data_IF_519402186865
#
_entry.id   IF_519402186865
#
_cell.length_a   1.000
_cell.length_b   1.000
_cell.length_c   1.000
_cell.angle_alpha   90.00
_cell.angle_beta   90.00
_cell.angle_gamma   90.00
#
_symmetry.space_group_name_H-M   'P 1'
#
loop_
_entity.id
_entity.type
_entity.pdbx_description
1 polymer ?
#
# COMPACT_ATOMS: atom_id res chain seq x y z
N UNK A 1 -35.83 69.02 -51.33
CA UNK A 1 -37.20 69.35 -50.76
C UNK A 1 -37.89 68.08 -51.55
N UNK A 2 -38.63 67.44 -50.30
CA UNK A 2 -39.90 66.99 -50.21
C UNK A 2 -39.75 65.83 -51.78
N UNK A 3 -40.11 64.63 -51.23
CA UNK A 3 -41.17 64.13 -50.66
C UNK A 3 -41.75 62.83 -51.86
N UNK A 4 -41.42 61.41 -51.93
CA UNK A 4 -42.27 60.90 -51.43
C UNK A 4 -43.84 60.20 -52.62
N UNK A 5 -43.58 58.93 -53.31
CA UNK A 5 -44.82 58.08 -52.73
C UNK A 5 -44.75 57.29 -54.52
N UNK A 6 -44.49 55.85 -54.41
CA UNK A 6 -44.28 54.98 -55.47
C UNK A 6 -45.52 53.95 -54.95
N UNK A 7 -46.71 53.82 -55.89
CA UNK A 7 -47.67 52.88 -55.70
C UNK A 7 -47.81 51.38 -56.73
N UNK A 8 -48.22 50.08 -55.98
CA UNK A 8 -48.88 49.09 -55.86
C UNK A 8 -48.54 48.27 -57.10
N UNK A 9 -47.90 46.76 -56.94
CA UNK A 9 -48.79 46.18 -58.21
C UNK A 9 -49.01 45.02 -57.31
N UNK A 10 -49.69 43.76 -57.57
CA UNK A 10 -51.12 42.85 -57.37
C UNK A 10 -50.25 41.43 -58.02
N UNK A 11 -50.82 40.26 -57.34
CA UNK A 11 -51.56 39.05 -57.89
C UNK A 11 -50.75 37.86 -57.47
N UNK A 12 -51.52 36.91 -57.08
CA UNK A 12 -51.42 35.32 -57.08
C UNK A 12 -49.87 34.97 -56.50
N UNK A 13 -50.04 33.51 -55.87
CA UNK A 13 -51.29 32.69 -55.74
C UNK A 13 -50.99 30.81 -55.30
N UNK A 14 -51.69 30.48 -54.62
CA UNK A 14 -51.40 28.79 -54.72
C UNK A 14 -50.54 28.42 -53.53
N UNK A 15 -50.59 27.45 -52.62
CA UNK A 15 -49.62 27.04 -51.71
C UNK A 15 -50.61 26.59 -50.34
N UNK A 16 -50.89 25.02 -50.56
CA UNK A 16 -51.26 24.41 -49.57
C UNK A 16 -50.89 24.64 -47.94
N UNK A 17 -51.86 24.61 -46.91
CA UNK A 17 -52.01 23.50 -46.18
C UNK A 17 -50.63 23.14 -45.31
N UNK A 18 -50.83 23.04 -44.28
CA UNK A 18 -51.10 22.46 -43.15
C UNK A 18 -50.58 23.27 -41.97
N UNK A 19 -51.73 22.36 -40.94
CA UNK A 19 -51.96 22.74 -39.51
C UNK A 19 -50.38 23.48 -38.52
N UNK A 20 -50.95 24.13 -37.69
CA UNK A 20 -49.74 24.28 -36.61
C UNK A 20 -50.23 23.68 -35.37
N UNK A 21 -49.81 22.00 -35.21
CA UNK A 21 -49.39 21.44 -33.88
C UNK A 21 -48.08 21.19 -33.65
N UNK A 22 -47.59 21.63 -32.90
CA UNK A 22 -46.24 21.52 -32.91
C UNK A 22 -45.99 20.50 -32.02
N UNK A 23 -45.12 20.06 -31.93
CA UNK A 23 -45.42 18.66 -31.15
C UNK A 23 -44.90 18.83 -29.70
N UNK A 24 -45.88 18.90 -28.80
CA UNK A 24 -46.07 18.59 -27.66
C UNK A 24 -45.47 17.91 -26.59
N UNK A 25 -44.65 18.30 -25.90
CA UNK A 25 -43.38 17.44 -25.40
C UNK A 25 -44.45 16.30 -24.41
N UNK A 26 -43.81 15.00 -24.96
CA UNK A 26 -44.35 13.56 -24.24
C UNK A 26 -43.75 13.72 -22.49
N UNK A 27 -44.96 13.79 -22.12
CA UNK A 27 -44.03 13.78 -20.36
C UNK A 27 -43.74 12.42 -20.41
N UNK A 28 -42.16 12.77 -19.77
CA UNK A 28 -41.25 11.59 -19.56
C UNK A 28 -42.14 10.94 -17.90
N UNK A 29 -41.76 9.82 -18.07
CA UNK A 29 -42.27 9.16 -16.34
C UNK A 29 -41.38 9.44 -15.91
N UNK A 30 -41.55 10.43 -14.76
CA UNK A 30 -40.49 10.74 -13.62
C UNK A 30 -41.21 9.21 -12.91
N UNK A 31 -40.44 8.47 -12.64
CA UNK A 31 -40.10 7.50 -11.50
C UNK A 31 -39.81 8.01 -9.98
N UNK A 32 -40.64 8.32 -9.55
CA UNK A 32 -40.66 9.10 -8.32
C UNK A 32 -40.03 7.83 -7.25
N UNK A 33 -39.15 8.04 -6.45
CA UNK A 33 -38.50 7.10 -6.05
C UNK A 33 -39.42 6.83 -4.50
N UNK A 34 -40.08 5.94 -4.33
CA UNK A 34 -40.92 5.36 -3.38
C UNK A 34 -39.89 5.19 -2.24
N UNK A 35 -40.11 5.61 -1.29
CA UNK A 35 -39.10 5.38 0.01
C UNK A 35 -39.95 4.09 0.13
N UNK A 36 -39.08 2.89 0.22
CA UNK A 36 -39.45 1.81 0.75
C UNK A 36 -39.21 1.95 2.36
N UNK A 37 -39.97 2.26 3.42
CA UNK A 37 -40.15 2.16 4.78
C UNK A 37 -40.70 0.65 5.04
N UNK A 38 -39.10 0.40 5.33
CA UNK A 38 -39.44 -1.35 5.68
C UNK A 38 -39.70 -1.28 6.97
N UNK A 39 -40.82 -1.52 7.90
CA UNK A 39 -41.36 -1.31 9.29
C UNK A 39 -39.95 -2.11 9.76
N UNK A 40 -40.22 -1.21 11.54
CA UNK A 40 -38.99 -1.95 12.08
C UNK A 40 -39.85 -3.31 13.22
N UNK A 41 -39.48 -4.36 13.15
CA UNK A 41 -39.74 -5.13 14.44
C UNK A 41 -39.22 -4.60 16.01
N UNK A 42 -39.96 -4.00 16.95
CA UNK A 42 -40.10 -3.48 17.92
C UNK A 42 -40.47 -4.60 19.09
N UNK A 43 -40.15 -5.22 19.47
CA UNK A 43 -39.73 -6.12 20.84
C UNK A 43 -38.74 -6.79 21.22
N UNK A 44 -38.31 -6.29 22.70
CA UNK A 44 -36.99 -7.05 23.55
C UNK A 44 -36.65 -5.88 24.01
N UNK A 45 -37.49 -5.49 25.29
CA UNK A 45 -37.35 -4.52 26.69
C UNK A 45 -36.03 -4.80 27.33
N UNK A 46 -35.22 -4.36 27.95
CA UNK A 46 -34.82 -4.89 28.97
C UNK A 46 -35.36 -4.53 30.39
N UNK A 47 -36.57 -4.57 30.76
CA UNK A 47 -37.31 -4.32 31.96
C UNK A 47 -36.69 -4.09 33.36
N UNK A 48 -36.60 -3.41 33.61
CA UNK A 48 -36.77 -2.42 35.20
C UNK A 48 -35.32 -2.98 36.15
N UNK A 49 -34.99 -1.87 36.70
CA UNK A 49 -34.16 -1.79 38.11
C UNK A 49 -35.15 -2.27 39.33
N UNK A 50 -34.43 -3.42 40.20
CA UNK A 50 -35.04 -2.95 41.10
C UNK A 50 -33.70 -3.08 42.05
N UNK A 51 -33.52 -2.26 43.03
CA UNK A 51 -33.58 -1.97 45.04
C UNK A 51 -32.30 -3.07 44.77
N UNK A 52 -30.82 -2.62 45.27
CA UNK A 52 -29.96 -3.08 46.30
C UNK A 52 -30.38 -4.00 47.69
N UNK A 53 -30.16 -5.09 48.19
CA UNK A 53 -29.84 -4.68 49.55
C UNK A 53 -29.04 -5.60 49.64
N UNK A 54 -28.16 -5.32 51.52
CA UNK A 54 -27.57 -6.03 52.59
C UNK A 54 -26.51 -6.63 51.64
N UNK A 55 -25.52 -5.74 52.62
CA UNK A 55 -23.92 -6.15 52.79
C UNK A 55 -24.23 -7.35 53.39
N UNK A 56 -23.08 -7.96 53.34
CA UNK A 56 -22.17 -9.06 53.57
C UNK A 56 -21.18 -9.34 54.64
N UNK A 57 -21.31 -9.07 55.78
CA UNK A 57 -20.18 -8.57 56.82
C UNK A 57 -18.71 -9.28 56.62
N UNK A 58 -17.93 -8.69 56.29
CA UNK A 58 -16.66 -9.25 56.85
C UNK A 58 -15.82 -9.15 58.32
N UNK A 59 -15.85 -10.50 58.78
CA UNK A 59 -15.56 -10.60 60.12
C UNK A 59 -14.37 -10.71 60.74
N UNK A 60 -14.29 -9.57 61.23
CA UNK A 60 -12.63 -9.05 61.50
C UNK A 60 -12.52 -10.04 63.20
N UNK A 61 -11.19 -9.99 63.01
CA UNK A 61 -10.52 -11.50 63.69
C UNK A 61 -10.24 -10.62 65.12
N UNK A 62 -10.86 -11.39 66.51
CA UNK A 62 -10.85 -10.31 67.52
C UNK A 62 -8.74 -10.43 68.36
N UNK A 63 -8.76 -9.44 68.62
CA UNK A 63 -7.89 -8.81 69.25
C UNK A 63 -8.45 -9.12 70.72
N UNK A 64 -7.81 -9.60 71.87
CA UNK A 64 -7.70 -9.42 73.49
C UNK A 64 -6.68 -9.66 73.89
N UNK A 65 -5.49 -8.83 74.62
CA UNK A 65 -5.08 -8.13 75.87
C UNK A 65 -3.94 -9.37 76.09
N UNK A 66 -3.02 -8.48 77.27
CA UNK A 66 -1.52 -9.03 77.37
C UNK A 66 -1.08 -10.18 78.62
N UNK A 67 0.06 -10.40 78.60
CA UNK A 67 0.40 -11.08 79.49
C UNK A 67 2.19 -10.58 79.75
N UNK A 68 2.71 -10.64 80.53
CA UNK A 68 4.16 -10.24 80.87
C UNK A 68 5.17 -10.10 79.92
N UNK A 69 6.06 -8.90 80.41
CA UNK A 69 6.96 -8.57 80.54
C UNK A 69 8.81 -9.16 81.41
N UNK A 70 8.87 -10.20 80.72
CA UNK A 70 9.81 -10.98 82.07
C UNK A 70 10.92 -10.17 82.31
N UNK A 71 11.89 -9.53 82.98
CA UNK A 71 13.13 -9.31 84.00
C UNK A 71 14.38 -10.00 83.14
N UNK A 72 15.35 -8.64 83.05
CA UNK A 72 16.62 -9.89 82.31
C UNK A 72 17.01 -10.57 83.23
N UNK A 73 18.52 -11.13 83.23
CA UNK A 73 19.24 -11.56 83.92
C UNK A 73 19.52 -13.18 84.16
N UNK A 74 20.11 -13.80 82.72
CA UNK A 74 21.04 -15.34 82.72
C UNK A 74 21.76 -15.70 81.67
N UNK A 75 23.10 -15.32 81.61
CA UNK A 75 24.68 -15.31 80.90
C UNK A 75 24.31 -16.43 79.92
N UNK A 76 23.84 -16.66 78.89
CA UNK A 76 24.08 -18.11 78.12
C UNK A 76 25.45 -17.74 77.64
N UNK A 77 25.92 -19.15 78.09
CA UNK A 77 27.56 -19.28 77.50
C UNK A 77 27.66 -19.46 76.31
N UNK A 78 28.92 -18.16 75.37
CA UNK A 78 29.22 -18.10 74.44
C UNK A 78 29.00 -19.56 73.47
N UNK A 79 28.85 -19.58 72.56
CA UNK A 79 29.78 -21.02 71.73
C UNK A 79 30.40 -20.61 71.14
N UNK A 80 31.25 -21.59 71.19
CA UNK A 80 32.80 -21.88 70.75
C UNK A 80 32.56 -21.06 69.07
N UNK A 81 33.81 -19.94 68.89
CA UNK A 81 33.90 -19.64 67.92
C UNK A 81 33.65 -20.40 66.36
N UNK A 82 33.30 -20.04 65.79
CA UNK A 82 32.21 -20.55 64.30
C UNK A 82 33.19 -20.62 63.82
N UNK A 83 34.17 -21.92 63.18
CA UNK A 83 35.07 -21.54 61.84
C UNK A 83 34.26 -21.37 60.92
N UNK A 84 35.13 -20.16 59.84
CA UNK A 84 34.59 -19.71 58.67
C UNK A 84 33.94 -20.90 57.65
N UNK A 85 32.36 -20.99 57.29
CA UNK A 85 32.47 -21.93 56.79
C UNK A 85 32.08 -21.31 55.39
N UNK A 86 33.07 -21.93 54.61
CA UNK A 86 32.82 -20.77 52.96
C UNK A 86 31.31 -20.85 52.37
N UNK A 87 31.05 -19.79 52.85
CA UNK A 87 29.66 -19.35 51.78
C UNK A 87 30.01 -20.06 50.28
N UNK A 88 29.47 -20.66 49.90
CA UNK A 88 29.86 -20.71 48.44
C UNK A 88 29.25 -19.65 47.70
N UNK A 89 30.30 -19.13 46.74
CA UNK A 89 30.19 -17.99 46.43
C UNK A 89 29.12 -18.22 45.39
N UNK A 90 28.12 -17.33 44.71
CA UNK A 90 26.99 -17.76 43.94
C UNK A 90 27.76 -18.14 42.42
N UNK A 91 27.62 -19.05 41.67
CA UNK A 91 27.77 -19.30 40.27
C UNK A 91 27.38 -18.49 39.57
N UNK A 92 27.59 -17.45 38.73
CA UNK A 92 26.76 -16.58 38.01
C UNK A 92 26.08 -17.29 36.99
N UNK A 93 25.24 -17.36 36.54
CA UNK A 93 24.42 -17.98 35.76
C UNK A 93 24.78 -17.68 34.52
N UNK A 94 24.83 -18.57 33.93
CA UNK A 94 25.37 -18.14 32.36
C UNK A 94 24.68 -17.17 31.99
N UNK A 95 25.33 -16.11 31.01
CA UNK A 95 24.90 -15.21 30.39
C UNK A 95 24.26 -15.55 29.14
N UNK A 96 22.84 -14.92 28.76
CA UNK A 96 22.55 -15.64 27.45
C UNK A 96 22.76 -14.82 26.27
N UNK A 97 22.79 -15.61 24.80
CA UNK A 97 23.58 -15.55 24.10
C UNK A 97 23.09 -13.93 23.00
N UNK A 98 23.92 -13.04 22.63
CA UNK A 98 23.07 -11.73 22.31
C UNK A 98 24.19 -11.44 20.74
N UNK A 99 23.12 -10.99 19.79
CA UNK A 99 23.75 -10.32 18.95
C UNK A 99 23.58 -8.59 19.18
N UNK A 100 25.04 -7.78 18.67
CA UNK A 100 24.11 -6.39 18.36
C UNK A 100 24.83 -5.99 17.11
N UNK A 101 24.07 -5.54 15.86
CA UNK A 101 23.74 -5.13 14.97
C UNK A 101 25.03 -3.82 14.76
N UNK A 102 25.92 -4.13 13.81
CA UNK A 102 27.12 -2.92 13.38
C UNK A 102 27.20 -2.01 12.45
N UNK A 103 26.32 -2.16 11.36
CA UNK A 103 26.05 -1.72 10.40
C UNK A 103 24.59 -0.82 9.99
N UNK A 104 24.51 0.56 9.22
CA UNK A 104 23.58 1.02 9.15
C UNK A 104 21.72 0.29 9.50
N UNK A 105 21.79 -0.41 8.00
CA UNK A 105 20.68 -1.55 8.12
C UNK A 105 21.27 -3.22 7.54
N UNK A 106 20.84 -3.87 8.23
CA UNK A 106 21.56 -5.32 8.35
C UNK A 106 20.04 -6.00 7.82
N UNK A 107 19.78 -7.21 6.38
CA UNK A 107 19.13 -7.51 6.02
C UNK A 107 18.71 -9.29 7.22
N UNK A 108 17.61 -8.96 7.50
CA UNK A 108 17.10 -10.38 8.54
C UNK A 108 15.72 -11.17 7.14
N UNK A 109 16.76 -12.71 7.29
CA UNK A 109 16.44 -13.53 6.57
C UNK A 109 15.41 -14.99 6.66
N UNK A 110 14.50 -15.50 5.84
CA UNK A 110 13.66 -16.58 6.40
C UNK A 110 14.77 -18.17 6.74
N UNK A 111 16.15 -17.79 6.31
CA UNK A 111 17.24 -18.78 6.38
C UNK A 111 18.17 -18.48 6.69
N UNK A 112 19.52 -19.25 6.90
CA UNK A 112 20.79 -18.93 6.60
C UNK A 112 21.39 -18.98 5.58
N UNK A 113 21.34 -17.67 4.80
CA UNK A 113 21.93 -17.53 3.48
C UNK A 113 21.35 -16.72 2.46
N UNK A 114 22.11 -15.96 1.73
CA UNK A 114 21.57 -15.33 0.72
C UNK A 114 20.56 -15.55 -0.72
N UNK A 115 20.27 -17.06 -0.40
CA UNK A 115 19.29 -17.59 -1.02
C UNK A 115 17.81 -17.15 -0.35
N UNK A 116 17.81 -17.21 0.57
CA UNK A 116 16.65 -17.34 1.44
C UNK A 116 16.29 -15.84 1.09
N UNK A 117 14.57 -15.92 1.12
CA UNK A 117 14.03 -14.24 1.21
C UNK A 117 13.68 -13.70 2.67
N UNK A 118 13.63 -12.36 2.35
CA UNK A 118 13.73 -11.00 3.73
C UNK A 118 12.91 -11.36 4.35
N UNK A 119 12.64 -11.30 5.65
CA UNK A 119 11.91 -11.00 6.77
C UNK A 119 11.48 -9.54 7.36
N UNK A 120 12.58 -9.00 6.63
CA UNK A 120 13.19 -7.43 7.14
C UNK A 120 14.02 -6.92 7.19
N UNK A 121 14.67 -5.46 8.15
CA UNK A 121 15.92 -5.01 8.34
C UNK A 121 16.16 -4.92 9.76
N UNK A 122 17.18 -4.58 10.26
CA UNK A 122 17.77 -4.42 11.52
C UNK A 122 18.87 -2.98 11.08
N UNK A 123 18.52 -2.27 12.32
CA UNK A 123 19.48 -1.16 11.84
C UNK A 123 20.79 -1.09 13.10
N UNK A 124 21.83 -0.22 13.25
CA UNK A 124 22.93 -0.31 13.98
C UNK A 124 22.65 -0.15 15.76
N UNK A 125 23.48 -0.88 16.34
CA UNK A 125 22.85 -0.39 17.63
C UNK A 125 21.98 -1.56 18.43
N UNK A 126 21.00 -1.74 17.74
CA UNK A 126 19.96 -2.57 17.86
C UNK A 126 20.70 -4.41 18.47
N UNK A 127 19.84 -4.45 19.63
CA UNK A 127 20.32 -5.81 20.47
C UNK A 127 19.31 -6.78 19.96
N UNK A 128 20.12 -7.73 20.29
CA UNK A 128 18.60 -9.16 20.34
C UNK A 128 19.26 -10.25 20.77
N UNK A 129 18.35 -11.61 21.01
CA UNK A 129 19.34 -12.15 21.82
C UNK A 129 18.66 -13.77 20.74
N UNK A 130 20.21 -14.43 20.85
CA UNK A 130 20.22 -15.49 19.42
C UNK A 130 19.51 -16.53 20.36
N UNK A 131 18.97 -17.47 19.44
CA UNK A 131 17.87 -18.41 19.72
C UNK A 131 18.76 -19.98 19.19
N UNK A 132 19.33 -19.75 18.05
CA UNK A 132 20.54 -20.81 17.23
C UNK A 132 20.99 -20.57 16.30
N UNK A 133 22.28 -21.45 15.96
CA UNK A 133 23.05 -21.26 14.48
C UNK A 133 23.09 -22.02 13.42
N UNK A 134 23.40 -22.08 12.53
CA UNK A 134 23.38 -22.99 11.18
C UNK A 134 24.16 -23.91 11.70
N UNK A 135 24.76 -25.07 11.20
CA UNK A 135 25.43 -26.13 11.33
C UNK A 135 27.16 -25.29 11.36
N UNK A 136 27.19 -24.55 10.22
CA UNK A 136 28.98 -24.40 10.06
C UNK A 136 28.94 -22.83 10.91
N UNK A 137 28.30 -22.16 11.93
CA UNK A 137 28.24 -21.13 12.76
C UNK A 137 28.37 -19.97 12.20
N UNK A 138 28.07 -19.49 10.89
CA UNK A 138 27.90 -18.27 10.28
C UNK A 138 27.11 -17.28 10.17
N UNK A 139 26.08 -18.08 10.72
CA UNK A 139 24.56 -17.35 10.48
C UNK A 139 24.15 -17.23 11.94
N UNK A 140 23.31 -16.50 12.55
CA UNK A 140 23.11 -16.68 13.70
C UNK A 140 20.97 -16.41 13.71
N UNK A 141 20.35 -17.50 14.20
CA UNK A 141 18.79 -17.35 14.62
C UNK A 141 18.37 -15.97 15.79
N UNK A 142 17.69 -15.22 15.53
CA UNK A 142 17.46 -14.53 16.71
C UNK A 142 15.96 -14.42 17.00
N UNK A 143 15.52 -13.95 17.85
CA UNK A 143 14.10 -13.78 18.05
C UNK A 143 13.94 -11.84 18.37
N UNK A 144 13.06 -11.53 17.92
CA UNK A 144 11.92 -11.36 17.34
C UNK A 144 12.06 -10.00 16.39
N UNK A 145 11.87 -10.14 14.87
CA UNK A 145 11.56 -8.88 14.13
C UNK A 145 10.23 -9.15 13.39
N UNK A 146 9.27 -7.95 13.54
CA UNK A 146 7.82 -8.29 12.72
C UNK A 146 7.10 -9.09 14.13
N UNK A 147 7.45 -9.93 15.08
CA UNK A 147 7.17 -11.06 15.93
C UNK A 147 7.51 -12.37 14.82
N UNK A 148 8.62 -12.15 14.12
CA UNK A 148 8.89 -13.57 13.35
C UNK A 148 10.52 -13.41 13.92
N UNK A 149 10.72 -14.96 13.90
CA UNK A 149 12.36 -15.40 14.40
C UNK A 149 13.00 -15.48 12.58
N UNK A 150 14.20 -14.61 12.87
CA UNK A 150 14.96 -13.99 11.73
C UNK A 150 16.35 -14.49 11.36
N UNK A 151 17.05 -14.72 10.73
CA UNK A 151 18.57 -15.26 10.25
C UNK A 151 19.28 -13.90 9.86
N UNK A 152 20.88 -13.60 10.15
CA UNK A 152 20.99 -12.66 10.57
C UNK A 152 22.90 -12.93 10.28
N UNK A 153 23.63 -12.86 9.32
CA UNK A 153 24.93 -12.84 8.44
C UNK A 153 25.70 -12.57 10.00
N UNK A 154 26.60 -13.29 10.34
CA UNK A 154 27.76 -13.39 11.51
C UNK A 154 28.72 -11.84 11.51
N UNK A 155 29.10 -12.14 10.22
CA UNK A 155 30.01 -10.42 9.90
C UNK A 155 29.32 -9.43 10.23
N UNK A 156 27.93 -9.02 10.32
CA UNK A 156 27.25 -7.95 10.40
C UNK A 156 26.85 -7.53 11.87
N UNK A 157 26.85 -8.22 12.89
CA UNK A 157 26.95 -8.13 14.25
C UNK A 157 28.05 -8.49 15.23
N UNK A 158 27.76 -7.91 16.24
CA UNK A 158 29.06 -8.62 17.42
C UNK A 158 28.12 -9.45 18.38
N UNK A 159 28.86 -10.61 18.51
CA UNK A 159 28.06 -11.40 19.43
C UNK A 159 28.51 -11.55 20.97
N UNK A 160 27.74 -11.53 21.55
CA UNK A 160 28.21 -12.38 23.00
C UNK A 160 27.86 -13.38 23.64
N UNK A 161 28.42 -14.25 24.08
CA UNK A 161 28.64 -15.58 24.52
C UNK A 161 27.87 -16.91 23.86
N UNK A 162 28.65 -16.32 22.23
CA UNK A 162 27.85 -16.83 21.28
C UNK A 162 28.71 -18.66 21.32
N UNK A 163 29.14 -19.00 21.93
CA UNK A 163 29.78 -20.19 22.36
C UNK A 163 28.76 -22.15 22.15
N UNK A 164 27.81 -21.16 22.89
CA UNK A 164 26.95 -22.44 23.46
C UNK A 164 25.82 -22.35 22.56
N UNK A 165 25.77 -21.66 21.79
CA UNK A 165 24.38 -21.88 20.43
C UNK A 165 24.51 -22.73 20.10
N UNK A 166 22.89 -23.46 19.93
CA UNK A 166 22.29 -24.57 19.73
C UNK A 166 22.35 -24.60 18.21
N UNK A 167 22.45 -25.88 17.29
CA UNK A 167 22.50 -25.53 16.07
C UNK A 167 21.13 -25.63 15.84
N UNK A 168 19.96 -25.15 14.94
CA UNK A 168 18.85 -25.10 14.56
C UNK A 168 18.54 -26.47 14.01
N UNK A 169 17.28 -26.83 14.37
CA UNK A 169 16.68 -28.55 14.35
C UNK A 169 15.94 -28.69 12.73
N UNK A 170 15.64 -26.55 12.73
CA UNK A 170 14.15 -26.58 11.48
C UNK A 170 15.02 -25.58 10.39
N UNK A 171 15.84 -25.67 10.07
CA UNK A 171 16.51 -24.64 8.81
C UNK A 171 15.43 -25.00 7.47
N UNK A 172 14.33 -24.51 7.05
CA UNK A 172 14.18 -24.29 6.02
C UNK A 172 14.39 -24.75 4.95
N UNK A 173 14.33 -25.60 3.86
CA UNK A 173 14.99 -25.76 2.47
C UNK A 173 15.13 -24.60 1.28
N UNK A 174 15.92 -24.18 1.42
CA UNK A 174 16.21 -22.88 0.18
C UNK A 174 15.35 -22.90 -0.90
N UNK A 175 14.67 -21.72 -1.15
CA UNK A 175 14.14 -22.22 -2.73
C UNK A 175 14.90 -21.91 -3.51
N UNK A 176 14.13 -23.06 -4.53
CA UNK A 176 15.08 -24.10 -5.82
C UNK A 176 15.60 -22.76 -6.46
N UNK A 177 16.84 -22.63 -6.42
CA UNK A 177 17.71 -21.67 -7.22
C UNK A 177 17.59 -21.63 -8.76
N UNK A 178 16.74 -20.63 -9.32
CA UNK A 178 16.29 -21.06 -10.79
C UNK A 178 17.66 -20.65 -11.14
N UNK A 179 18.44 -21.72 -11.53
CA UNK A 179 19.43 -21.54 -12.05
C UNK A 179 19.85 -20.27 -13.23
N UNK A 180 21.17 -19.77 -12.45
CA UNK A 180 21.22 -18.13 -13.39
C UNK A 180 21.99 -18.82 -14.95
N UNK A 181 21.04 -17.98 -16.35
CA UNK A 181 21.61 -18.01 -17.43
C UNK A 181 23.13 -18.35 -17.26
N UNK A 182 23.60 -19.35 -18.41
CA UNK A 182 25.00 -20.04 -18.74
C UNK A 182 25.67 -18.62 -18.44
N UNK A 183 26.83 -18.21 -18.06
CA UNK A 183 27.75 -17.52 -18.41
C UNK A 183 28.45 -17.10 -19.79
N UNK A 184 28.45 -15.47 -19.65
CA UNK A 184 28.85 -14.99 -21.30
C UNK A 184 30.57 -15.44 -21.44
N UNK A 185 30.44 -16.17 -22.65
CA UNK A 185 31.63 -16.49 -23.22
C UNK A 185 32.75 -15.42 -23.54
N UNK A 186 33.91 -15.24 -23.37
CA UNK A 186 35.03 -14.71 -23.48
C UNK A 186 34.55 -13.54 -23.83
N UNK A 187 34.38 -12.21 -23.00
CA UNK A 187 34.52 -10.88 -23.45
C UNK A 187 35.35 -10.17 -24.17
N UNK A 188 34.84 -9.77 -25.31
CA UNK A 188 35.16 -8.82 -26.26
C UNK A 188 35.41 -7.84 -25.21
N UNK A 189 36.69 -6.75 -25.77
CA UNK A 189 36.77 -5.35 -25.05
C UNK A 189 35.41 -4.55 -25.03
N UNK A 190 35.29 -3.95 -23.73
CA UNK A 190 33.95 -3.03 -23.19
C UNK A 190 32.91 -2.44 -24.52
N UNK A 191 31.91 -3.49 -24.68
CA UNK A 191 31.05 -3.18 -25.67
C UNK A 191 30.47 -1.22 -24.81
N UNK A 192 30.46 -0.39 -25.39
CA UNK A 192 30.47 0.83 -25.40
C UNK A 192 28.63 0.72 -24.36
N UNK A 193 28.47 1.16 -23.35
CA UNK A 193 26.92 1.40 -22.66
C UNK A 193 26.18 1.56 -23.61
N UNK A 194 25.03 0.45 -23.53
CA UNK A 194 24.27 0.49 -24.38
C UNK A 194 23.84 1.74 -24.49
N UNK A 195 23.38 2.39 -26.19
CA UNK A 195 22.67 3.49 -26.25
C UNK A 195 21.76 3.99 -25.52
N UNK A 196 21.63 5.06 -25.17
CA UNK A 196 20.87 5.90 -23.69
C UNK A 196 19.65 5.44 -24.46
N UNK A 197 18.50 4.65 -23.99
CA UNK A 197 17.39 4.44 -24.80
C UNK A 197 16.36 5.22 -25.57
N UNK A 198 16.74 4.84 -26.80
CA UNK A 198 16.02 6.44 -27.43
C UNK A 198 14.87 6.69 -27.17
N UNK A 199 15.14 7.85 -26.97
CA UNK A 199 14.25 8.99 -26.44
C UNK A 199 12.52 8.82 -26.77
N UNK A 200 11.93 7.71 -26.55
CA UNK A 200 10.49 7.63 -27.32
C UNK A 200 10.03 9.46 -27.92
N UNK A 201 10.09 9.89 -27.19
CA UNK A 201 9.68 11.15 -27.93
C UNK A 201 10.63 11.60 -29.33
N UNK A 202 11.56 11.47 -29.31
CA UNK A 202 12.68 12.11 -29.81
C UNK A 202 12.43 11.60 -31.31
N UNK A 203 11.83 11.22 -32.38
CA UNK A 203 11.09 10.99 -33.55
C UNK A 203 9.49 11.31 -33.74
N UNK A 204 8.99 11.80 -32.77
CA UNK A 204 7.44 11.89 -33.13
C UNK A 204 7.01 13.29 -33.24
N UNK A 205 6.48 13.10 -34.70
CA UNK A 205 5.81 14.41 -35.04
C UNK A 205 6.84 16.21 -35.13
N UNK A 206 7.61 15.92 -34.80
CA UNK A 206 8.90 16.84 -34.58
C UNK A 206 8.52 17.93 -33.29
N UNK A 207 7.16 18.00 -33.18
CA UNK A 207 6.94 18.43 -31.55
C UNK A 207 7.55 17.83 -30.09
N UNK A 208 7.74 16.17 -30.52
CA UNK A 208 7.98 15.32 -29.05
C UNK A 208 6.58 15.15 -28.53
N UNK A 209 6.69 14.82 -27.34
CA UNK A 209 5.79 14.32 -26.77
C UNK A 209 4.92 15.44 -25.92
N UNK A 210 3.99 15.25 -26.21
CA UNK A 210 2.93 16.69 -26.03
C UNK A 210 2.46 16.29 -23.92
N UNK A 211 2.00 14.86 -23.90
CA UNK A 211 1.28 15.11 -22.43
C UNK A 211 2.44 15.15 -21.78
N UNK A 212 2.09 15.77 -20.45
CA UNK A 212 3.23 15.57 -19.21
C UNK A 212 1.92 15.50 -18.15
N UNK A 213 2.20 15.00 -17.32
CA UNK A 213 1.14 14.89 -15.69
C UNK A 213 1.40 16.01 -15.14
N UNK A 214 -0.17 17.03 -14.91
CA UNK A 214 -0.14 18.24 -14.19
C UNK A 214 -0.29 18.09 -12.92
N UNK A 215 -0.99 16.68 -12.77
CA UNK A 215 -1.39 16.24 -11.20
C UNK A 215 -1.78 15.11 -11.20
N UNK A 216 -1.18 15.04 -9.21
CA UNK A 216 -0.91 13.60 -9.35
C UNK A 216 0.31 12.58 -9.16
N UNK A 217 -0.03 11.55 -8.81
CA UNK A 217 -0.88 10.35 -8.30
C UNK A 217 -1.66 10.89 -7.31
N UNK A 218 -3.08 10.75 -7.25
CA UNK A 218 -3.86 10.69 -6.06
C UNK A 218 -4.11 9.13 -6.11
N UNK A 219 -3.98 8.23 -4.30
CA UNK A 219 -5.13 7.55 -4.58
C UNK A 219 -6.17 7.06 -3.60
N UNK A 220 -6.85 6.46 -3.73
CA UNK A 220 -8.36 6.41 -3.21
C UNK A 220 -8.04 4.70 -2.36
N UNK A 221 -8.70 4.72 -1.61
CA UNK A 221 -8.98 3.15 -0.53
C UNK A 221 -10.04 2.80 -0.85
N UNK A 222 -10.13 1.82 -1.62
CA UNK A 222 -11.30 0.71 -2.03
C UNK A 222 -10.91 -0.75 -1.91
N UNK A 223 -9.64 -0.70 -0.29
CA UNK A 223 -9.31 -2.08 0.13
C UNK A 223 -8.76 -2.75 -0.79
N UNK A 224 -8.00 -2.31 -1.88
CA UNK A 224 -6.80 -2.64 -2.69
C UNK A 224 -7.50 -3.96 -3.45
N UNK A 225 -9.12 -4.75 -3.59
CA UNK A 225 -9.23 -5.55 -3.98
C UNK A 225 -9.68 -5.18 -5.53
N UNK A 226 -9.64 -4.29 -6.19
CA UNK A 226 -9.52 -3.62 -7.51
C UNK A 226 -8.49 -2.78 -7.67
N UNK A 227 -7.97 -2.86 -9.14
CA UNK A 227 -6.95 -1.45 -10.04
C UNK A 227 -8.51 -1.16 -10.61
N UNK A 228 -8.78 0.54 -9.72
CA UNK A 228 -9.70 1.23 -10.91
C UNK A 228 -8.45 2.39 -11.00
N UNK A 229 -8.42 2.90 -12.18
CA UNK A 229 -7.93 3.84 -13.22
C UNK A 229 -9.03 4.88 -13.49
N UNK A 230 -8.94 6.13 -13.24
CA UNK A 230 -9.25 7.57 -13.30
C UNK A 230 -8.57 8.46 -13.73
N UNK A 231 -8.65 8.73 -15.33
CA UNK A 231 -7.41 9.73 -15.67
C UNK A 231 -8.26 11.05 -15.99
N UNK A 232 -7.66 11.94 -16.21
CA UNK A 232 -8.62 13.11 -16.48
C UNK A 232 -7.41 13.79 -17.68
N UNK A 233 -7.57 13.43 -19.24
CA UNK A 233 -6.90 14.29 -20.10
C UNK A 233 -7.31 15.99 -20.49
N UNK A 234 -6.84 16.83 -20.72
CA UNK A 234 -6.77 17.98 -20.72
C UNK A 234 -6.10 18.95 -21.66
N UNK A 235 -6.42 19.31 -22.33
CA UNK A 235 -6.08 20.58 -23.35
C UNK A 235 -5.73 22.10 -22.75
N UNK A 236 -5.13 22.55 -22.05
CA UNK A 236 -4.32 24.07 -22.49
C UNK A 236 -4.21 24.48 -23.62
N UNK A 237 -3.95 25.86 -23.23
CA UNK A 237 -3.39 26.64 -24.66
C UNK A 237 -4.16 26.59 -25.96
N UNK A 238 -4.95 25.38 -26.27
CA UNK A 238 -6.13 25.91 -27.21
C UNK A 238 -7.56 26.52 -27.50
N UNK A 239 -7.10 27.47 -27.60
CA UNK A 239 -8.54 28.77 -27.74
C UNK A 239 -9.33 28.39 -28.89
N UNK A 240 -10.66 27.62 -28.56
CA UNK A 240 -12.20 27.59 -29.20
C UNK A 240 -12.24 25.54 -29.40
N UNK A 241 -11.79 25.24 -28.23
CA UNK A 241 -12.39 24.02 -27.79
C UNK A 241 -13.09 23.00 -28.82
N UNK A 242 -12.01 22.75 -29.84
CA UNK A 242 -12.20 21.58 -30.48
C UNK A 242 -12.27 20.40 -29.73
N UNK A 243 -12.82 19.23 -30.11
CA UNK A 243 -12.64 17.94 -29.49
C UNK A 243 -11.28 17.07 -30.19
N UNK A 244 -10.17 17.52 -29.18
CA UNK A 244 -9.33 17.15 -29.29
C UNK A 244 -8.61 15.69 -28.98
N UNK A 245 -8.86 14.55 -29.89
CA UNK A 245 -8.35 13.41 -29.90
C UNK A 245 -9.06 12.38 -28.79
N UNK A 246 -8.60 11.08 -28.93
CA UNK A 246 -9.09 10.16 -28.23
C UNK A 246 -8.41 9.37 -27.84
N UNK A 247 -7.64 10.01 -26.57
CA UNK A 247 -6.04 9.41 -25.85
C UNK A 247 -6.45 7.57 -25.36
N UNK A 248 -5.66 7.18 -25.17
CA UNK A 248 -5.36 6.32 -24.09
C UNK A 248 -4.28 5.71 -23.28
N UNK A 249 -3.99 4.80 -22.15
CA UNK A 249 -3.20 4.83 -21.71
C UNK A 249 -2.39 3.23 -22.29
N UNK A 250 -0.72 3.03 -21.78
CA UNK A 250 -0.37 1.59 -21.63
C UNK A 250 -0.10 1.76 -20.21
N UNK A 251 -0.68 0.63 -18.97
CA UNK A 251 0.19 0.95 -17.76
C UNK A 251 0.71 -0.41 -17.87
N UNK A 252 1.76 -0.76 -17.13
CA UNK A 252 2.72 -1.71 -16.94
C UNK A 252 3.07 -1.88 -15.26
N UNK A 253 2.56 -3.25 -14.88
CA UNK A 253 3.10 -3.20 -13.41
C UNK A 253 3.91 -4.51 -13.09
N UNK A 254 5.22 -3.73 -12.23
CA UNK A 254 5.81 -4.96 -12.19
C UNK A 254 6.58 -5.45 -13.17
N UNK A 255 6.79 -4.75 -14.22
CA UNK A 255 7.81 -5.11 -15.83
C UNK A 255 6.81 -5.66 -16.61
N UNK A 256 5.36 -5.90 -16.07
CA UNK A 256 4.02 -6.90 -17.11
C UNK A 256 2.73 -5.57 -17.47
N UNK A 257 2.80 -5.38 -19.05
CA UNK A 257 1.96 -4.49 -19.74
C UNK A 257 0.64 -5.05 -19.16
N UNK A 258 -0.24 -4.34 -18.73
CA UNK A 258 -1.74 -4.57 -18.15
C UNK A 258 -2.45 -4.91 -19.51
N UNK A 259 -3.51 -5.62 -18.86
CA UNK A 259 -4.25 -5.64 -20.71
C UNK A 259 -5.83 -4.75 -20.77
N UNK A 260 -5.02 -3.56 -20.50
CA UNK A 260 -5.89 -2.02 -21.37
C UNK A 260 -5.85 -2.59 -22.41
N UNK A 261 -7.47 -2.80 -23.17
CA UNK A 261 -6.95 -2.65 -24.31
C UNK A 261 -7.53 -1.23 -25.31
N UNK A 262 -7.15 -1.24 -26.70
CA UNK A 262 -7.38 0.40 -27.09
C UNK A 262 -8.55 0.95 -27.39
N UNK A 263 -9.32 0.14 -26.86
CA UNK A 263 -11.19 0.75 -27.50
C UNK A 263 -11.45 1.66 -25.91
N UNK A 264 -10.40 0.94 -24.46
CA UNK A 264 -10.69 2.66 -23.39
C UNK A 264 -9.84 3.43 -23.78
N UNK A 265 -11.20 4.85 -23.87
CA UNK A 265 -10.14 5.90 -24.41
C UNK A 265 -10.95 7.20 -23.55
N UNK A 266 -10.18 8.01 -23.60
CA UNK A 266 -10.62 9.66 -23.06
C UNK A 266 -11.80 9.96 -23.97
N UNK A 267 -12.68 10.70 -23.34
CA UNK A 267 -13.78 11.85 -23.67
C UNK A 267 -13.75 12.68 -24.07
N UNK A 268 -12.93 13.89 -24.99
CA UNK A 268 -12.33 15.02 -24.68
C UNK A 268 -13.73 16.18 -24.29
N UNK A 269 -14.94 15.71 -24.85
CA UNK A 269 -16.09 17.15 -24.08
C UNK A 269 -16.69 16.31 -22.84
N UNK A 270 -16.65 15.02 -22.41
CA UNK A 270 -17.40 14.34 -21.31
C UNK A 270 -16.75 13.97 -20.00
N UNK A 271 -17.31 14.81 -18.66
CA UNK A 271 -15.96 14.23 -17.93
C UNK A 271 -17.19 14.06 -17.06
N UNK A 272 -17.15 13.23 -15.93
CA UNK A 272 -17.43 12.70 -15.01
C UNK A 272 -16.85 13.28 -13.38
N UNK A 273 -17.38 13.36 -12.32
CA UNK A 273 -17.21 13.95 -11.20
C UNK A 273 -16.80 12.62 -10.40
N UNK A 274 -15.32 12.44 -9.85
CA UNK A 274 -14.92 11.63 -8.94
C UNK A 274 -14.39 11.91 -7.67
N UNK A 275 -14.36 10.86 -6.61
CA UNK A 275 -13.74 11.17 -5.58
C UNK A 275 -12.41 11.78 -5.02
N UNK A 276 -11.46 11.59 -6.13
CA UNK A 276 -10.09 12.28 -6.08
C UNK A 276 -10.11 13.40 -7.10
N UNK A 277 -11.05 13.74 -7.64
CA UNK A 277 -10.97 14.78 -9.18
C UNK A 277 -12.10 14.44 -9.92
N UNK A 278 -12.01 15.39 -11.30
CA UNK A 278 -13.07 15.15 -12.47
C UNK A 278 -11.98 14.02 -13.16
N UNK A 279 -12.38 12.81 -14.14
CA UNK A 279 -12.28 12.28 -15.08
C UNK A 279 -12.60 12.24 -16.41
N UNK A 280 -12.26 12.12 -17.70
CA UNK A 280 -12.87 11.50 -18.72
C UNK A 280 -12.68 9.87 -19.19
N UNK A 281 -11.73 9.26 -18.60
CA UNK A 281 -10.86 8.02 -18.59
C UNK A 281 -11.19 7.23 -17.58
N UNK A 282 -12.13 6.27 -17.79
CA UNK A 282 -11.86 5.43 -16.40
C UNK A 282 -12.07 4.08 -16.78
N UNK A 283 -11.13 2.98 -16.45
CA UNK A 283 -10.89 1.65 -16.54
C UNK A 283 -10.59 0.80 -14.98
N UNK A 284 -11.27 -0.41 -15.23
CA UNK A 284 -10.95 -1.21 -13.87
C UNK A 284 -10.44 -2.58 -14.27
N UNK A 285 -9.78 -3.00 -13.10
CA UNK A 285 -9.05 -4.35 -13.89
C UNK A 285 -8.71 -5.59 -11.85
N UNK A 286 -9.45 -6.49 -12.23
CA UNK A 286 -9.93 -7.14 -11.06
C UNK A 286 -8.62 -7.83 -10.46
N UNK A 287 -8.27 -8.32 -9.31
CA UNK A 287 -7.29 -8.94 -9.41
C UNK A 287 -6.03 -10.28 -10.04
N UNK A 288 -6.87 -10.47 -10.60
CA UNK A 288 -6.80 -11.42 -11.59
C UNK A 288 -6.65 -11.51 -12.53
N UNK A 289 -6.34 -10.76 -13.30
CA UNK A 289 -5.83 -9.11 -14.32
C UNK A 289 -4.72 -8.95 -13.72
N UNK A 290 -4.62 -8.64 -12.76
CA UNK A 290 -2.89 -8.47 -12.26
C UNK A 290 -1.96 -9.09 -11.76
N UNK A 291 -0.56 -8.43 -11.91
CA UNK A 291 0.60 -9.56 -11.31
C UNK A 291 0.92 -9.84 -10.27
N UNK A 292 0.37 -10.44 -9.74
CA UNK A 292 0.94 -10.80 -7.52
C UNK A 292 -0.82 -10.89 -7.41
N UNK A 293 -1.96 -10.86 -8.30
CA UNK A 293 -2.63 -10.54 -7.68
C UNK A 293 -3.37 -9.37 -6.29
N UNK A 294 -2.62 -8.34 -6.92
CA UNK A 294 -2.60 -7.42 -6.19
C UNK A 294 -2.65 -6.28 -6.78
N UNK A 295 -3.04 -4.96 -6.27
CA UNK A 295 -2.94 -3.59 -6.63
C UNK A 295 -1.50 -2.94 -6.47
N UNK A 296 -1.00 -3.31 -5.14
CA UNK A 296 0.34 -2.50 -4.63
C UNK A 296 1.68 -3.37 -5.77
N UNK A 297 2.37 -2.16 -5.86
CA UNK A 297 3.39 -2.47 -6.67
C UNK A 297 3.95 -1.06 -7.13
N UNK A 298 4.72 -1.29 -8.52
CA UNK A 298 5.46 -0.37 -9.04
C UNK A 298 4.95 -0.03 -10.51
N UNK A 299 4.90 0.85 -11.05
CA UNK A 299 3.85 0.93 -12.33
C UNK A 299 4.66 2.30 -12.62
N UNK A 300 4.43 1.66 -14.35
CA UNK A 300 5.01 2.72 -15.55
C UNK A 300 3.90 3.39 -16.25
N UNK A 301 3.38 4.05 -16.59
CA UNK A 301 2.18 4.92 -17.29
C UNK A 301 2.70 5.47 -18.78
N UNK A 302 2.44 5.89 -20.01
CA UNK A 302 2.12 6.18 -20.84
C UNK A 302 1.12 6.59 -21.62
N UNK A 303 0.91 7.75 -22.37
CA UNK A 303 -0.10 7.98 -23.47
C UNK A 303 0.22 7.80 -24.75
N UNK A 304 -1.04 7.50 -25.44
CA UNK A 304 -1.01 7.26 -26.88
C UNK A 304 -1.93 8.05 -27.45
N UNK A 305 -2.18 8.79 -28.81
CA UNK A 305 -2.66 9.53 -29.31
C UNK A 305 -3.79 8.83 -29.94
N UNK A 306 -4.89 9.07 -30.73
CA UNK A 306 -6.17 8.96 -31.15
C UNK A 306 -5.66 7.63 -32.30
N UNK A 307 -4.33 7.59 -33.10
CA UNK A 307 -3.85 6.68 -34.05
C UNK A 307 -2.69 5.31 -33.38
N UNK A 308 -2.49 5.63 -31.48
CA UNK A 308 -1.65 4.30 -31.00
C UNK A 308 -0.50 4.80 -31.18
N UNK A 309 0.43 6.21 -31.74
CA UNK A 309 1.40 6.43 -31.90
C UNK A 309 1.84 7.36 -30.22
N UNK A 310 2.92 7.82 -29.86
CA UNK A 310 3.28 7.66 -28.22
C UNK A 310 3.35 9.10 -27.73
N UNK A 311 2.49 9.82 -27.39
CA UNK A 311 3.11 11.21 -27.22
C UNK A 311 3.12 11.49 -25.13
N UNK A 312 3.36 10.85 -24.71
CA UNK A 312 4.07 11.18 -23.58
C UNK A 312 5.37 10.89 -23.17
N UNK A 313 6.09 11.50 -22.16
CA UNK A 313 6.96 10.43 -21.67
C UNK A 313 6.79 9.12 -20.51
N UNK A 314 7.53 8.36 -20.11
CA UNK A 314 7.28 7.17 -19.48
C UNK A 314 7.19 8.06 -17.53
N UNK A 315 5.77 7.72 -17.07
CA UNK A 315 5.60 8.33 -15.92
C UNK A 315 5.41 7.25 -14.72
N UNK A 316 6.17 7.28 -13.93
CA UNK A 316 6.50 5.83 -13.53
C UNK A 316 6.18 6.40 -11.77
N UNK A 317 5.54 5.12 -10.66
CA UNK A 317 5.36 5.67 -9.50
C UNK A 317 4.98 4.60 -8.90
N UNK A 318 4.82 4.16 -7.88
CA UNK A 318 4.74 3.20 -6.54
C UNK A 318 2.85 3.26 -6.41
N UNK A 319 2.17 2.21 -5.75
CA UNK A 319 1.26 2.30 -5.20
C UNK A 319 0.85 1.46 -4.11
N UNK A 320 0.81 2.08 -3.24
CA UNK A 320 0.88 1.18 -1.92
C UNK A 320 0.02 -0.12 -1.31
N UNK A 321 -0.05 -0.12 -0.68
CA UNK A 321 -1.12 -1.71 -0.24
C UNK A 321 -2.71 -0.94 0.21
N UNK A 322 -3.63 -1.88 0.13
CA UNK A 322 -5.24 -1.51 0.40
C UNK A 322 -5.24 -0.05 0.04
N UNK A 323 -5.17 0.74 -0.95
CA UNK A 323 -5.26 1.11 -2.04
C UNK A 323 -5.23 0.68 -3.38
N UNK A 324 -6.67 1.44 -4.08
CA UNK A 324 -6.79 1.07 -5.64
C UNK A 324 -7.41 1.92 -6.41
N UNK A 325 -7.65 2.83 -6.12
CA UNK A 325 -8.56 3.72 -6.92
C UNK A 325 -6.59 5.18 -7.33
N UNK A 326 -6.57 5.23 -8.63
CA UNK A 326 -5.29 5.76 -9.35
C UNK A 326 -6.23 6.97 -9.59
N UNK A 327 -5.94 8.49 -9.68
CA UNK A 327 -6.10 9.54 -10.42
C UNK A 327 -4.72 10.62 -10.61
N UNK A 328 -4.96 11.05 -11.77
CA UNK A 328 -3.98 11.96 -12.05
C UNK A 328 -4.30 12.72 -13.08
N UNK A 329 -3.48 13.85 -13.94
CA UNK A 329 -4.26 14.58 -14.70
C UNK A 329 -2.68 14.74 -15.69
N UNK A 330 -3.63 14.28 -17.11
CA UNK A 330 -2.58 14.42 -18.21
C UNK A 330 -3.14 15.96 -19.21
N UNK A 331 -2.11 16.45 -19.13
CA UNK A 331 -2.59 17.81 -19.57
C UNK A 331 -0.95 18.06 -21.08
N UNK A 332 -1.75 18.27 -22.32
CA UNK A 332 -1.19 18.37 -23.62
C UNK A 332 -0.42 19.80 -24.34
N UNK A 333 -0.78 21.03 -22.73
CA UNK A 333 -0.15 21.91 -23.17
C UNK A 333 -0.74 23.12 -23.17
#
# INVERSE_FOLDING_TARGET
MVVVLGAALLLSGCGFLFGGAGPEPTPTPRRELVPTFTPTPADAAPAQEPAAPAVAQQEAPPTPVPTATPRPDEPTPEPPPAVPTDTPTPTPAPALPKLTVLIEAANVRNGPGTSYGLVGAVTRDQQFDIVARNPEGTWWQFCCVNGQQGWIFGDLVQVENGDNVPVAENIPTPPPVVAAPPPPTDTPAPAAAPPPAADPCANIGGDGCKFKVREGPKFGNNGGMELKLQLFFIHSGIDGGQPQGSYFVVLIKDGVKLPIGDHVRSIALNKSDGPLGPYNYEYKLGLDQLPGNTVAGNYVMYVLDGNGERDSQDFAFSVPEGQGEIWLVWDQG
#
